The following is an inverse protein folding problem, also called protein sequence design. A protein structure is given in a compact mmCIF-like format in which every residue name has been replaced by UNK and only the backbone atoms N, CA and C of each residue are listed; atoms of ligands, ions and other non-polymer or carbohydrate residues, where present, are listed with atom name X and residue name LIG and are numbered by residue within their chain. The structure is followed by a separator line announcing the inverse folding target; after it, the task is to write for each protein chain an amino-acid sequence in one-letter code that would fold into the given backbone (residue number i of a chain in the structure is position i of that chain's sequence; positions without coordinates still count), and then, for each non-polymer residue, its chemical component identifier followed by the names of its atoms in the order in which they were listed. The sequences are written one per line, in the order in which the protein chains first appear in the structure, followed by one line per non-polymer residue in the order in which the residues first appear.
data_IF_497883934544
#
_entry.id   IF_497883934544
#
_cell.length_a   1.000
_cell.length_b   1.000
_cell.length_c   1.000
_cell.angle_alpha   90.00
_cell.angle_beta   90.00
_cell.angle_gamma   90.00
#
_symmetry.space_group_name_H-M   'P 1'
#
loop_
_entity.id
_entity.type
_entity.pdbx_description
1 polymer ?
#
# COMPACT_ATOMS: atom_id res chain seq x y z
N UNK A 1 24.75 15.62 46.15
CA UNK A 1 24.73 14.77 45.58
C UNK A 1 24.02 14.77 44.54
N UNK A 2 23.57 15.29 43.42
CA UNK A 2 22.73 15.52 42.66
C UNK A 2 22.97 14.20 41.42
N UNK A 3 22.07 13.27 41.91
CA UNK A 3 21.83 11.76 40.47
C UNK A 3 21.46 12.28 39.26
N UNK A 4 22.42 13.18 38.16
CA UNK A 4 22.09 13.21 36.39
C UNK A 4 21.66 11.57 36.17
N UNK A 5 20.34 11.12 36.40
CA UNK A 5 20.23 9.91 35.49
C UNK A 5 19.88 10.30 33.74
N UNK A 6 20.60 9.60 33.14
CA UNK A 6 20.83 9.82 31.49
C UNK A 6 19.52 9.36 31.04
N UNK A 7 18.70 10.63 30.56
CA UNK A 7 17.71 10.28 29.51
C UNK A 7 18.17 9.40 29.00
N UNK A 8 17.34 8.01 28.33
CA UNK A 8 17.62 7.15 27.02
C UNK A 8 17.37 8.08 26.21
N UNK A 9 18.58 8.17 25.78
CA UNK A 9 18.39 8.30 23.72
C UNK A 9 17.18 7.70 23.26
N UNK A 10 16.26 7.99 22.31
CA UNK A 10 15.74 7.05 21.72
C UNK A 10 16.61 6.86 20.39
N UNK A 11 17.33 5.46 20.86
CA UNK A 11 17.65 4.41 20.08
C UNK A 11 16.74 4.53 18.75
N UNK A 12 17.41 4.74 18.24
CA UNK A 12 17.13 4.73 16.39
C UNK A 12 17.91 2.81 16.77
N UNK A 13 16.58 2.49 15.28
CA UNK A 13 17.41 0.89 15.28
C UNK A 13 17.18 0.08 16.35
N UNK A 14 15.88 -0.11 17.02
CA UNK A 14 14.98 -1.64 17.17
C UNK A 14 14.81 -2.12 15.62
N UNK A 15 15.95 -2.65 15.50
CA UNK A 15 15.61 -3.74 14.12
C UNK A 15 14.47 -4.84 14.55
N UNK A 16 13.28 -4.43 13.67
CA UNK A 16 12.01 -4.60 13.94
C UNK A 16 12.26 -5.71 13.37
N UNK A 17 12.38 -6.68 14.22
CA UNK A 17 12.57 -8.35 13.91
C UNK A 17 11.04 -9.11 13.06
N UNK A 18 11.45 -8.98 11.85
CA UNK A 18 10.12 -9.33 11.09
C UNK A 18 9.58 -10.93 11.44
N UNK A 19 8.66 -10.84 11.63
CA UNK A 19 7.60 -11.30 12.13
C UNK A 19 7.07 -12.61 11.35
N UNK A 20 7.74 -14.13 12.11
CA UNK A 20 7.14 -15.43 10.82
C UNK A 20 6.28 -15.53 10.16
N UNK A 21 5.58 -14.53 10.91
CA UNK A 21 3.98 -14.57 9.86
C UNK A 21 3.63 -13.44 9.03
N UNK A 22 5.11 -13.00 8.61
CA UNK A 22 4.77 -11.47 7.80
C UNK A 22 4.86 -11.91 6.39
N UNK A 23 5.71 -12.64 6.26
CA UNK A 23 5.72 -13.77 4.84
C UNK A 23 3.86 -14.07 4.37
N UNK A 24 3.55 -14.96 5.38
CA UNK A 24 2.10 -15.82 5.00
C UNK A 24 1.16 -14.79 4.98
N UNK A 25 1.21 -13.26 5.53
CA UNK A 25 0.03 -11.89 5.59
C UNK A 25 0.01 -11.50 3.74
N UNK A 26 1.34 -11.32 3.44
CA UNK A 26 1.57 -11.05 2.35
C UNK A 26 1.26 -11.84 1.38
N UNK A 27 1.45 -13.12 1.42
CA UNK A 27 0.75 -14.08 0.54
C UNK A 27 -0.53 -14.04 0.16
N UNK A 28 -1.37 -14.19 1.64
CA UNK A 28 -2.93 -13.67 1.87
C UNK A 28 -3.16 -12.48 1.18
N UNK A 29 -2.56 -11.35 1.65
CA UNK A 29 -2.76 -10.51 0.84
C UNK A 29 -3.16 -10.38 -0.66
N UNK A 30 -1.75 -10.20 -1.08
CA UNK A 30 -1.84 -11.28 -3.10
C UNK A 30 -2.62 -11.52 -3.28
N UNK A 31 -2.86 -13.08 -2.73
CA UNK A 31 -4.33 -13.58 -3.13
C UNK A 31 -5.59 -13.22 -2.95
N UNK A 32 -5.79 -12.40 -1.98
CA UNK A 32 -6.69 -11.64 -2.05
C UNK A 32 -6.94 -10.21 -3.26
N UNK A 33 -6.04 -9.88 -3.32
CA UNK A 33 -5.75 -8.42 -4.34
C UNK A 33 -5.99 -9.51 -5.91
N UNK A 34 -5.49 -10.53 -5.88
CA UNK A 34 -5.69 -11.21 -6.99
C UNK A 34 -6.90 -11.79 -7.16
N UNK A 35 -7.51 -12.80 -6.03
CA UNK A 35 -9.31 -13.23 -6.45
C UNK A 35 -9.84 -11.79 -6.87
N UNK A 36 -9.75 -10.21 -6.44
CA UNK A 36 -10.38 -9.77 -6.13
C UNK A 36 -10.25 -8.57 -7.57
N UNK A 37 -9.21 -7.88 -7.75
CA UNK A 37 -8.66 -7.24 -8.56
C UNK A 37 -7.59 -7.71 -9.96
N UNK A 38 -7.33 -9.30 -9.74
CA UNK A 38 -6.73 -9.77 -10.91
C UNK A 38 -4.99 -9.41 -10.81
N UNK A 39 -4.43 -10.22 -11.33
CA UNK A 39 -3.16 -10.59 -11.09
C UNK A 39 -2.12 -9.11 -11.44
N UNK A 40 -2.12 -8.44 -12.59
CA UNK A 40 -1.46 -7.03 -12.43
C UNK A 40 -1.61 -6.88 -11.27
N UNK A 41 -2.30 -6.41 -10.70
CA UNK A 41 -2.87 -5.37 -9.41
C UNK A 41 -2.19 -6.15 -8.16
N UNK A 42 -2.48 -7.55 -8.24
CA UNK A 42 -1.95 -8.38 -6.85
C UNK A 42 -0.16 -8.75 -7.15
N UNK A 43 0.41 -8.58 -8.50
CA UNK A 43 1.97 -8.36 -8.53
C UNK A 43 2.51 -6.59 -7.88
N UNK A 44 1.63 -6.03 -8.43
CA UNK A 44 2.02 -4.51 -8.22
C UNK A 44 1.94 -4.27 -6.73
N UNK A 45 1.31 -4.84 -5.91
CA UNK A 45 0.91 -5.00 -4.27
C UNK A 45 1.56 -5.45 -3.64
N UNK A 46 2.25 -6.62 -4.09
CA UNK A 46 3.52 -7.65 -3.46
C UNK A 46 4.36 -6.75 -3.78
N UNK A 47 4.97 -5.94 -4.72
CA UNK A 47 6.29 -5.41 -5.21
C UNK A 47 6.42 -3.92 -4.34
N UNK A 48 5.40 -3.45 -4.65
CA UNK A 48 4.92 -2.33 -3.09
C UNK A 48 4.85 -2.54 -1.56
N UNK A 49 4.64 -3.63 -1.08
CA UNK A 49 5.48 -4.58 0.21
C UNK A 49 6.09 -4.96 0.16
N UNK A 50 7.14 -5.25 -0.60
CA UNK A 50 8.44 -5.29 -0.55
C UNK A 50 9.11 -4.51 -0.66
N UNK A 51 8.61 -3.43 -1.54
CA UNK A 51 9.23 -2.08 -1.37
C UNK A 51 9.39 -0.96 -0.40
N UNK A 52 8.03 -1.17 0.26
CA UNK A 52 8.22 -0.50 1.56
C UNK A 52 9.21 -1.12 2.72
N UNK A 53 9.16 -2.92 2.68
CA UNK A 53 10.10 -3.76 3.79
C UNK A 53 11.43 -3.38 3.46
N UNK A 54 11.72 -3.80 2.18
CA UNK A 54 12.86 -3.99 2.12
C UNK A 54 14.23 -2.51 1.74
N UNK A 55 13.54 -1.61 1.00
CA UNK A 55 14.15 -0.92 0.49
C UNK A 55 14.53 0.53 1.47
N UNK A 56 13.03 0.56 2.17
CA UNK A 56 12.75 2.28 2.92
C UNK A 56 11.80 1.75 3.93
N UNK A 57 12.91 1.10 5.01
CA UNK A 57 11.32 0.75 6.09
C UNK A 57 11.38 1.60 7.20
N UNK A 58 9.76 1.71 7.18
CA UNK A 58 9.50 2.91 8.09
C UNK A 58 9.51 4.45 7.36
N UNK A 59 9.02 4.06 5.88
CA UNK A 59 8.47 5.40 5.26
C UNK A 59 7.26 4.68 5.05
N UNK A 60 6.20 5.82 5.01
CA UNK A 60 5.11 5.93 4.31
C UNK A 60 4.74 5.50 3.08
N UNK A 61 5.56 4.66 2.37
CA UNK A 61 5.50 4.16 0.77
C UNK A 61 3.99 3.78 0.36
N UNK A 62 3.09 2.47 1.30
CA UNK A 62 1.97 2.32 1.22
C UNK A 62 0.94 3.64 0.89
N UNK A 63 0.61 4.29 2.20
CA UNK A 63 -0.17 5.36 1.92
C UNK A 63 0.31 6.43 1.04
N UNK A 64 1.75 6.86 0.26
CA UNK A 64 2.02 7.49 -0.71
C UNK A 64 1.83 7.15 -1.47
N UNK A 65 1.68 5.70 -2.18
CA UNK A 65 1.17 5.04 -2.99
C UNK A 65 -0.49 5.20 -3.45
N UNK A 66 -0.85 4.61 -2.39
CA UNK A 66 -2.44 4.34 -2.49
C UNK A 66 -2.94 6.00 -2.38
N UNK A 67 -2.23 7.28 -1.81
CA UNK A 67 -2.97 8.52 -2.51
C UNK A 67 -2.95 8.90 -3.87
N UNK A 68 -1.30 8.70 -4.19
CA UNK A 68 -1.05 8.84 -5.78
C UNK A 68 -2.11 7.41 -7.00
N UNK A 69 -2.32 6.95 -6.43
CA UNK A 69 -3.28 5.61 -7.08
C UNK A 69 -4.41 5.99 -7.01
N UNK A 70 -5.26 6.61 -5.81
CA UNK A 70 -6.62 7.09 -5.94
C UNK A 70 -6.47 8.67 -6.78
N UNK A 71 -5.34 9.50 -7.20
CA UNK A 71 -5.65 10.47 -8.07
C UNK A 71 -5.20 10.14 -8.71
N UNK A 72 -4.24 9.33 -9.25
CA UNK A 72 -4.46 8.56 -10.68
C UNK A 72 -6.06 8.12 -11.48
N UNK A 73 -6.81 7.58 -10.94
CA UNK A 73 -8.18 6.71 -10.86
C UNK A 73 -8.83 7.95 -11.78
N UNK A 74 -9.16 8.67 -11.26
CA UNK A 74 -9.98 9.87 -12.30
C UNK A 74 -9.19 10.17 -13.06
N UNK A 75 -8.16 10.05 -13.29
CA UNK A 75 -7.31 10.85 -14.95
C UNK A 75 -7.29 9.89 -16.22
N UNK A 76 -6.89 8.60 -15.43
CA UNK A 76 -6.99 7.08 -16.19
C UNK A 76 -8.66 7.35 -16.69
N UNK A 77 -9.81 7.08 -16.09
CA UNK A 77 -10.83 7.00 -16.63
C UNK A 77 -11.46 7.97 -17.31
N UNK A 78 -10.69 9.46 -16.72
CA UNK A 78 -11.06 10.53 -17.85
C UNK A 78 -10.29 10.62 -19.32
N UNK A 79 -9.14 10.30 -19.50
CA UNK A 79 -8.17 9.81 -20.23
C UNK A 79 -8.84 8.76 -21.47
N UNK A 80 -9.35 7.31 -20.68
CA UNK A 80 -10.60 6.90 -21.67
C UNK A 80 -11.22 7.41 -21.95
N UNK A 81 -12.42 8.55 -21.63
CA UNK A 81 -13.59 8.61 -22.03
C UNK A 81 -13.45 9.68 -22.92
N UNK A 82 -11.83 10.64 -23.29
CA UNK A 82 -11.68 11.33 -23.74
C UNK A 82 -11.20 11.00 -25.21
N UNK A 83 -10.78 9.52 -25.57
CA UNK A 83 -10.57 8.98 -27.01
C UNK A 83 -11.55 8.73 -27.96
N UNK A 84 -11.93 8.90 -29.44
CA UNK A 84 -12.29 8.76 -30.13
C UNK A 84 -13.18 7.30 -30.11
N UNK A 85 -14.34 7.08 -29.89
CA UNK A 85 -15.40 6.13 -29.82
C UNK A 85 -15.24 5.26 -30.74
N UNK A 86 -14.18 4.76 -31.34
CA UNK A 86 -14.17 3.21 -32.04
C UNK A 86 -13.29 2.80 -32.40
N UNK A 87 -12.93 1.19 -32.23
CA UNK A 87 -13.98 0.18 -32.15
C UNK A 87 -14.80 -0.40 -30.86
N UNK A 88 -15.69 -0.35 -30.31
CA UNK A 88 -15.91 -0.55 -28.52
C UNK A 88 -15.12 -1.53 -27.77
N UNK A 89 -14.21 -2.02 -28.44
CA UNK A 89 -13.40 -2.64 -27.16
C UNK A 89 -11.96 -1.89 -26.69
N UNK A 90 -12.37 -0.21 -26.73
CA UNK A 90 -11.21 0.50 -26.27
C UNK A 90 -11.80 0.62 -24.98
N UNK A 91 -12.84 0.88 -24.77
CA UNK A 91 -13.80 0.70 -23.52
C UNK A 91 -14.03 -0.07 -22.85
N UNK A 92 -13.55 -1.42 -23.21
CA UNK A 92 -13.40 -2.62 -22.30
C UNK A 92 -11.81 -2.62 -21.36
N UNK A 93 -10.99 -1.94 -22.26
CA UNK A 93 -9.83 -2.09 -21.57
C UNK A 93 -9.92 -0.90 -20.54
N UNK A 94 -9.99 0.46 -20.87
CA UNK A 94 -10.17 1.77 -20.02
C UNK A 94 -10.72 1.47 -18.88
N UNK A 95 -12.51 0.19 -18.93
CA UNK A 95 -12.50 0.32 -17.60
C UNK A 95 -12.00 -1.01 -16.77
N UNK A 96 -11.03 -1.88 -17.61
CA UNK A 96 -10.99 -2.77 -16.99
C UNK A 96 -8.96 -2.58 -16.24
N UNK A 97 -8.31 -1.59 -16.83
CA UNK A 97 -7.87 -0.76 -16.25
C UNK A 97 -7.89 0.24 -15.30
N UNK A 98 -8.60 1.00 -15.71
CA UNK A 98 -9.20 1.57 -14.34
C UNK A 98 -9.68 1.01 -13.13
N UNK A 99 -10.56 -0.20 -13.54
CA UNK A 99 -10.94 -1.18 -12.41
C UNK A 99 -9.63 -2.06 -11.43
N UNK A 100 -8.49 -2.06 -12.11
CA UNK A 100 -7.15 -2.65 -12.06
C UNK A 100 -6.62 -1.75 -10.92
N UNK A 101 -6.70 -0.27 -11.00
CA UNK A 101 -5.97 0.68 -10.47
C UNK A 101 -6.80 0.91 -9.23
N UNK A 102 -8.05 1.20 -9.36
CA UNK A 102 -9.49 1.68 -8.03
C UNK A 102 -9.05 0.30 -7.49
N UNK A 103 -8.93 -0.39 -7.68
CA UNK A 103 -8.96 -1.81 -6.55
C UNK A 103 -7.76 -1.95 -5.97
N UNK A 104 -6.71 -1.64 -7.20
CA UNK A 104 -5.26 -1.66 -6.45
C UNK A 104 -4.75 -0.39 -5.03
N UNK A 105 -6.11 1.09 -5.74
CA UNK A 105 -5.30 1.97 -4.96
C UNK A 105 -6.22 1.30 -3.35
N UNK A 106 -7.50 0.84 -3.35
CA UNK A 106 -7.79 0.28 -2.14
C UNK A 106 -7.68 -0.37 -1.36
N UNK A 107 -6.74 -1.55 -1.73
CA UNK A 107 -6.11 -2.67 -1.15
C UNK A 107 -4.51 -1.70 -0.55
N UNK A 108 -3.73 -1.33 -1.36
CA UNK A 108 -2.92 -0.10 -0.90
C UNK A 108 -3.37 0.60 0.19
N UNK A 109 -4.23 1.20 0.56
CA UNK A 109 -4.41 1.67 1.32
C UNK A 109 -4.79 1.13 2.56
N UNK A 110 -5.59 -0.09 2.43
CA UNK A 110 -5.87 -0.91 3.45
C UNK A 110 -4.78 -1.40 4.09
N UNK A 111 -3.57 -1.98 2.91
CA UNK A 111 -2.55 -2.39 3.52
C UNK A 111 -1.25 -1.35 4.64
N UNK A 112 -1.65 -0.09 3.60
CA UNK A 112 -1.32 1.69 5.00
C UNK A 112 -1.06 1.43 5.83
N UNK A 113 -3.25 1.08 6.21
CA UNK A 113 -3.32 0.93 7.34
C UNK A 113 -3.06 -0.04 8.10
N UNK A 114 -3.15 -1.19 7.73
CA UNK A 114 -2.97 -2.40 8.59
C UNK A 114 -1.54 -2.42 9.39
N UNK A 115 -0.23 -1.96 8.70
CA UNK A 115 0.80 -2.00 8.33
C UNK A 115 1.81 -0.39 8.85
N UNK A 116 1.30 0.50 8.56
CA UNK A 116 1.94 2.06 9.17
C UNK A 116 1.06 2.64 10.48
N UNK A 117 -0.14 2.05 10.60
CA UNK A 117 -0.84 2.29 11.99
C UNK A 117 0.06 1.77 13.30
N UNK A 118 0.79 2.27 14.19
CA UNK A 118 1.56 1.87 15.24
C UNK A 118 0.15 2.77 16.31
N UNK A 119 -0.18 1.31 16.82
CA UNK A 119 -0.96 1.92 17.89
C UNK A 119 -0.28 2.79 18.62
N UNK A 120 -0.07 4.39 18.97
CA UNK A 120 0.91 4.96 20.26
C UNK A 120 -0.53 5.77 21.11
N UNK A 121 -1.20 5.12 20.76
CA UNK A 121 -2.36 6.17 21.98
C UNK A 121 -3.80 5.44 22.47
N UNK A 122 -3.54 4.26 22.78
CA UNK A 122 -4.87 3.55 23.40
C UNK A 122 -4.45 3.36 25.00
N UNK A 123 -3.32 3.36 25.31
CA UNK A 123 -2.42 2.95 26.55
C UNK A 123 -2.91 4.56 27.52
N UNK A 124 -3.39 5.78 27.03
CA UNK A 124 -3.28 6.81 28.11
C UNK A 124 -5.56 6.92 28.31
N UNK A 125 -5.57 6.40 29.21
CA UNK A 125 -7.37 6.46 29.26
C UNK A 125 -7.37 5.70 30.19
#
# INVERSE_FOLDING_TARGET
MTTTTPRPTPGRSAARRASPWEAPLWLLAGAAVWATVGWVAAVAAVLLLVADRLVWPGRRILATAAAALVVAVPVVWFLGSSLPLFPPSVRLNDNLLAHQLGGLAVWTLFLAACVEVVPRESDIA
#
